data_IF_391319616183
#
_entry.id   IF_391319616183
#
_cell.length_a   1.000
_cell.length_b   1.000
_cell.length_c   1.000
_cell.angle_alpha   90.00
_cell.angle_beta   90.00
_cell.angle_gamma   90.00
#
_symmetry.space_group_name_H-M   'P 1'
#
loop_
_entity.id
_entity.type
_entity.pdbx_description
1 polymer ?
#
# COMPACT_ATOMS: atom_id res chain seq x y z
N UNK A 1 18.21 16.61 -12.59
CA UNK A 1 16.93 16.12 -11.47
C UNK A 1 16.76 17.10 -11.10
N UNK A 2 15.59 17.57 -11.41
CA UNK A 2 15.08 18.53 -10.19
C UNK A 2 14.77 18.04 -8.79
N UNK A 3 15.30 19.20 -7.83
CA UNK A 3 15.13 18.66 -6.32
C UNK A 3 14.14 18.03 -5.73
N UNK A 4 12.94 18.64 -7.18
CA UNK A 4 11.71 18.36 -5.98
C UNK A 4 10.80 17.29 -6.74
N UNK A 5 11.16 16.45 -7.37
CA UNK A 5 11.19 15.23 -8.43
C UNK A 5 12.11 13.97 -7.97
N UNK A 6 11.04 12.85 -7.74
CA UNK A 6 11.72 11.39 -7.59
C UNK A 6 11.49 10.42 -8.29
N UNK A 7 12.24 9.50 -9.10
CA UNK A 7 11.47 8.59 -9.42
C UNK A 7 12.25 6.91 -9.03
N UNK A 8 11.60 6.56 -8.17
CA UNK A 8 11.48 4.74 -8.00
C UNK A 8 10.99 3.86 -9.10
N UNK A 9 11.66 2.67 -9.09
CA UNK A 9 11.67 1.44 -10.33
C UNK A 9 11.60 0.40 -9.03
N UNK A 10 10.66 -0.32 -9.80
CA UNK A 10 10.60 -1.50 -9.49
C UNK A 10 10.08 -2.36 -10.58
N UNK A 11 11.35 -3.85 -10.87
CA UNK A 11 11.21 -4.00 -11.97
C UNK A 11 10.65 -3.59 -13.37
N UNK A 12 9.90 -3.94 -13.62
CA UNK A 12 9.02 -2.63 -14.98
C UNK A 12 7.85 -1.71 -14.69
N UNK A 13 7.52 -1.66 -13.02
CA UNK A 13 6.75 -0.78 -12.98
C UNK A 13 7.99 0.69 -12.44
N UNK A 14 7.40 1.96 -13.01
CA UNK A 14 7.94 3.24 -12.74
C UNK A 14 6.94 3.96 -12.08
N UNK A 15 7.06 4.90 -10.98
CA UNK A 15 6.82 5.50 -9.82
C UNK A 15 7.56 7.20 -10.19
N UNK A 16 6.79 8.04 -10.53
CA UNK A 16 7.35 8.82 -10.61
C UNK A 16 6.09 9.65 -9.06
N UNK A 17 7.45 10.86 -8.66
CA UNK A 17 6.39 11.43 -7.41
C UNK A 17 7.46 12.92 -7.85
N UNK A 18 6.47 14.20 -7.95
CA UNK A 18 6.46 15.38 -8.21
C UNK A 18 5.97 16.17 -6.71
N UNK A 19 6.06 17.58 -6.23
CA UNK A 19 6.00 17.93 -5.13
C UNK A 19 5.12 18.61 -6.36
N UNK A 20 4.11 19.52 -5.46
CA UNK A 20 3.44 20.33 -6.18
C UNK A 20 3.66 21.59 -5.32
N UNK A 21 3.61 22.80 -5.63
CA UNK A 21 4.41 23.72 -4.91
C UNK A 21 3.36 25.00 -5.33
N UNK A 22 2.96 25.82 -4.43
CA UNK A 22 2.02 27.31 -4.76
C UNK A 22 0.95 26.84 -6.25
N UNK A 23 0.38 25.63 -6.05
CA UNK A 23 0.08 25.29 -7.50
C UNK A 23 -0.08 25.05 -8.30
N UNK A 24 1.67 25.17 -8.64
CA UNK A 24 2.33 24.61 -9.63
C UNK A 24 2.67 23.69 -9.98
N UNK A 25 2.63 22.63 -11.15
CA UNK A 25 2.72 21.62 -11.44
C UNK A 25 3.85 21.14 -12.42
N UNK A 26 4.45 22.33 -12.84
CA UNK A 26 5.23 22.41 -14.02
C UNK A 26 6.52 21.19 -14.03
N UNK A 27 6.97 21.58 -12.53
CA UNK A 27 7.99 20.48 -12.34
C UNK A 27 8.04 19.22 -12.66
N UNK A 28 6.86 18.80 -12.39
CA UNK A 28 6.41 17.30 -12.27
C UNK A 28 5.71 17.08 -14.01
N UNK A 29 5.66 18.12 -14.51
CA UNK A 29 4.68 17.92 -16.15
C UNK A 29 6.12 17.72 -16.74
N UNK A 30 6.92 18.48 -16.91
CA UNK A 30 7.95 18.57 -17.48
C UNK A 30 8.98 17.53 -17.00
N UNK A 31 8.95 17.08 -16.03
CA UNK A 31 9.64 15.45 -15.62
C UNK A 31 9.12 14.49 -16.55
N UNK A 32 7.40 14.43 -16.59
CA UNK A 32 6.99 13.30 -17.17
C UNK A 32 7.56 13.03 -18.48
N UNK A 33 7.46 14.71 -19.40
CA UNK A 33 7.44 14.64 -20.47
C UNK A 33 9.21 14.33 -20.76
N UNK A 34 10.08 14.59 -19.74
CA UNK A 34 11.39 13.96 -20.11
C UNK A 34 11.93 12.55 -20.13
N UNK A 35 10.46 11.92 -19.31
CA UNK A 35 10.66 11.05 -19.14
C UNK A 35 10.06 9.53 -20.12
N UNK A 36 9.30 10.52 -20.67
CA UNK A 36 8.46 9.88 -21.75
C UNK A 36 9.58 10.08 -23.49
N UNK A 37 10.05 10.95 -23.88
CA UNK A 37 10.81 11.31 -24.32
C UNK A 37 12.39 10.15 -24.91
N UNK A 38 12.52 10.46 -22.96
CA UNK A 38 13.87 9.14 -23.41
C UNK A 38 13.40 7.81 -23.00
N UNK A 39 11.85 7.57 -22.92
CA UNK A 39 11.73 6.03 -23.27
C UNK A 39 11.80 6.30 -24.96
N UNK A 40 11.04 6.87 -25.76
CA UNK A 40 11.31 6.94 -26.86
C UNK A 40 12.03 6.73 -27.27
N UNK A 41 13.40 7.60 -26.94
CA UNK A 41 14.59 7.86 -27.86
C UNK A 41 15.43 6.26 -27.00
N UNK A 42 14.91 5.57 -26.20
CA UNK A 42 15.27 4.34 -26.06
C UNK A 42 14.33 2.86 -26.36
N UNK A 43 13.54 3.13 -27.51
CA UNK A 43 12.69 2.27 -28.25
C UNK A 43 11.39 1.73 -27.48
N UNK A 44 11.02 2.36 -26.06
CA UNK A 44 10.51 2.38 -24.68
C UNK A 44 9.46 2.66 -25.33
N UNK A 45 7.67 1.42 -24.77
CA UNK A 45 6.72 2.50 -25.13
C UNK A 45 5.72 2.36 -23.75
N UNK A 46 5.59 3.66 -23.50
CA UNK A 46 4.59 3.88 -22.14
C UNK A 46 3.17 3.16 -21.99
N UNK A 47 2.56 2.55 -21.40
CA UNK A 47 1.39 1.97 -21.59
C UNK A 47 0.47 3.31 -20.68
N UNK A 48 -0.41 4.28 -21.47
CA UNK A 48 -0.60 4.95 -20.88
C UNK A 48 -2.05 4.28 -20.05
N UNK A 49 -2.97 2.93 -20.73
CA UNK A 49 -3.67 2.41 -20.12
C UNK A 49 -3.74 1.91 -18.77
N UNK A 50 -1.98 1.63 -18.87
CA UNK A 50 -2.04 0.82 -17.39
C UNK A 50 -1.14 2.14 -16.25
N UNK A 51 -0.88 3.24 -16.78
CA UNK A 51 -0.17 4.04 -16.05
C UNK A 51 -1.13 5.17 -15.81
N UNK A 52 -1.54 5.38 -14.54
CA UNK A 52 -2.16 6.04 -13.28
C UNK A 52 -1.97 7.25 -12.63
N UNK A 53 -2.51 8.49 -12.37
CA UNK A 53 -1.92 9.61 -11.77
C UNK A 53 -3.00 9.43 -10.29
N UNK A 54 -2.26 9.70 -9.36
CA UNK A 54 -2.80 10.06 -7.80
C UNK A 54 -2.36 11.48 -7.65
N UNK A 55 -3.35 12.15 -7.14
CA UNK A 55 -2.92 13.56 -6.63
C UNK A 55 -3.37 13.41 -4.90
N UNK A 56 -2.48 13.43 -4.36
CA UNK A 56 -2.61 14.03 -2.88
C UNK A 56 -2.24 15.44 -2.40
N UNK A 57 -3.74 16.04 -2.34
CA UNK A 57 -3.96 17.42 -1.48
C UNK A 57 -4.79 17.44 -0.38
N UNK A 58 -4.26 17.58 0.52
CA UNK A 58 -4.63 18.35 2.06
C UNK A 58 -4.89 19.81 2.39
N UNK A 59 -5.14 20.74 1.10
CA UNK A 59 -5.67 22.02 1.08
C UNK A 59 -7.40 22.12 0.96
N UNK A 60 -7.87 22.99 1.47
CA UNK A 60 -9.19 23.22 1.69
C UNK A 60 -8.90 24.59 1.27
N UNK A 61 -10.10 24.93 0.27
CA UNK A 61 -10.65 24.08 -0.84
C UNK A 61 -9.69 23.46 -1.81
N UNK A 62 -9.95 22.33 -2.09
CA UNK A 62 -8.98 21.78 -2.99
C UNK A 62 -8.64 22.36 -4.17
N UNK A 63 -7.40 22.28 -4.56
CA UNK A 63 -7.36 23.18 -5.93
C UNK A 63 -7.87 22.04 -7.61
N UNK A 64 -8.49 22.38 -8.26
CA UNK A 64 -8.36 22.07 -9.53
C UNK A 64 -7.14 21.66 -10.21
N UNK A 65 -6.96 20.24 -10.31
CA UNK A 65 -5.51 20.08 -10.59
C UNK A 65 -5.97 19.53 -12.96
N UNK A 66 -5.03 19.87 -13.66
CA UNK A 66 -5.19 19.74 -14.97
C UNK A 66 -4.96 18.11 -14.95
N UNK A 67 -5.48 17.60 -16.21
CA UNK A 67 -5.35 16.10 -16.95
C UNK A 67 -4.02 15.84 -17.52
N UNK A 68 -3.21 15.06 -16.99
CA UNK A 68 -1.89 14.28 -17.89
C UNK A 68 -2.43 14.19 -19.06
N UNK A 69 -1.36 14.80 -19.88
CA UNK A 69 -1.13 13.84 -21.22
C UNK A 69 0.16 12.99 -21.42
N UNK A 70 -0.37 12.00 -22.03
CA UNK A 70 0.71 11.32 -22.43
C UNK A 70 1.00 10.74 -23.84
N UNK A 71 1.12 11.09 -24.95
CA UNK A 71 0.96 10.96 -26.37
C UNK A 71 -0.01 11.16 -26.86
N UNK A 72 -0.88 12.46 -26.83
CA UNK A 72 -2.21 12.57 -26.92
C UNK A 72 -3.18 11.86 -25.91
N UNK A 73 -2.98 10.90 -25.23
CA UNK A 73 -3.91 10.02 -24.31
C UNK A 73 -3.42 10.35 -23.00
N UNK A 74 -5.30 10.84 -22.23
CA UNK A 74 -5.04 11.01 -21.27
C UNK A 74 -4.66 9.69 -19.80
N UNK A 75 -4.27 10.56 -18.92
CA UNK A 75 -3.91 9.16 -17.90
C UNK A 75 -5.31 9.60 -16.96
N UNK A 76 -5.38 8.35 -16.28
CA UNK A 76 -6.62 8.22 -15.64
C UNK A 76 -5.99 8.63 -14.11
N UNK A 77 -6.85 9.36 -14.11
CA UNK A 77 -6.58 9.95 -12.02
C UNK A 77 -7.50 9.38 -10.97
N UNK A 78 -6.42 8.25 -10.53
CA UNK A 78 -7.32 7.13 -9.29
C UNK A 78 -6.98 8.15 -8.34
N UNK A 79 -8.42 7.36 -7.18
CA UNK A 79 -8.24 7.67 -5.44
C UNK A 79 -7.64 6.68 -4.93
N UNK A 80 -7.15 5.32 -5.29
CA UNK A 80 -6.59 4.53 -4.57
C UNK A 80 -5.94 3.71 -5.17
N UNK A 81 -5.07 3.27 -5.52
CA UNK A 81 -4.07 2.40 -5.91
C UNK A 81 -3.26 0.93 -5.09
N UNK A 82 -2.93 -0.04 -5.16
CA UNK A 82 -2.06 -1.12 -4.67
C UNK A 82 -0.56 -0.98 -4.76
N UNK A 83 0.00 -0.38 -4.71
CA UNK A 83 1.50 -0.32 -4.99
C UNK A 83 2.50 -1.42 -4.18
N UNK A 84 3.36 -2.42 -4.53
CA UNK A 84 4.17 -3.35 -3.98
C UNK A 84 3.66 -4.07 -3.03
N UNK A 85 2.05 -4.15 -2.89
CA UNK A 85 1.29 -5.05 -2.11
C UNK A 85 0.77 -4.22 -1.15
N UNK A 86 1.01 -2.61 -1.21
CA UNK A 86 0.58 -1.87 -0.11
C UNK A 86 -0.98 -0.90 -0.43
N UNK A 87 -2.48 -1.00 0.22
CA UNK A 87 -3.23 -0.21 -0.60
C UNK A 87 -2.95 1.25 -0.61
N UNK A 88 -2.56 2.07 -1.38
CA UNK A 88 -2.66 3.50 -1.40
C UNK A 88 -3.64 4.45 -1.36
N UNK A 89 -3.99 5.42 -1.19
CA UNK A 89 -5.18 5.94 -0.99
C UNK A 89 -4.96 7.64 -0.99
N UNK A 90 -5.51 8.57 -1.69
CA UNK A 90 -5.13 9.76 -1.55
C UNK A 90 -5.30 10.41 -0.15
N UNK A 91 -6.00 10.22 0.54
CA UNK A 91 -6.16 10.85 1.50
C UNK A 91 -4.79 10.31 2.86
N UNK A 92 -4.19 9.47 2.13
CA UNK A 92 -3.01 8.76 2.79
C UNK A 92 -3.44 8.33 4.06
N UNK A 93 -4.69 7.34 3.91
CA UNK A 93 -5.47 6.72 5.25
C UNK A 93 -5.22 5.73 4.65
N UNK A 94 -4.87 4.71 5.65
CA UNK A 94 -4.63 3.00 5.25
C UNK A 94 -5.34 2.20 6.01
N UNK A 95 -7.00 2.33 5.92
CA UNK A 95 -8.03 1.88 6.44
C UNK A 95 -8.19 0.86 5.03
N UNK A 96 -8.35 0.85 4.39
CA UNK A 96 -8.34 -0.01 2.76
C UNK A 96 -7.24 -1.01 2.97
N UNK A 97 -5.90 -0.63 3.35
CA UNK A 97 -4.96 -1.57 3.24
C UNK A 97 -5.05 -2.48 4.21
N UNK A 98 -5.42 -1.36 5.85
CA UNK A 98 -6.03 -2.73 6.85
C UNK A 98 -6.92 -3.50 6.83
N UNK A 99 -8.11 -3.17 6.18
CA UNK A 99 -9.17 -4.13 6.06
C UNK A 99 -8.77 -5.28 4.72
N UNK A 100 -8.24 -5.36 3.61
CA UNK A 100 -7.61 -5.89 3.28
C UNK A 100 -7.15 -7.08 3.93
N UNK A 101 -5.66 -6.88 4.67
CA UNK A 101 -4.83 -6.95 5.50
C UNK A 101 -5.83 -8.15 5.95
N UNK A 102 -6.18 -7.24 7.30
CA UNK A 102 -7.75 -7.97 7.93
C UNK A 102 -8.55 -9.00 7.26
N UNK A 103 -9.19 -8.92 6.68
CA UNK A 103 -10.11 -9.93 5.42
C UNK A 103 -8.91 -11.47 5.19
N UNK A 104 -7.74 -10.86 4.56
CA UNK A 104 -6.76 -12.22 4.78
C UNK A 104 -6.14 -12.90 5.99
N UNK A 105 -5.91 -12.37 6.68
CA UNK A 105 -5.72 -12.77 7.79
C UNK A 105 -7.01 -13.82 8.54
N UNK A 106 -7.56 -13.28 8.66
CA UNK A 106 -9.05 -13.75 9.35
C UNK A 106 -9.53 -14.94 8.76
N UNK A 107 -9.23 -15.28 7.37
CA UNK A 107 -9.21 -16.66 6.76
C UNK A 107 -8.52 -17.63 6.93
N UNK A 108 -6.94 -17.33 7.13
CA UNK A 108 -6.09 -17.72 7.98
C UNK A 108 -6.57 -17.98 9.53
N UNK A 109 -7.16 -17.29 10.56
CA UNK A 109 -7.67 -17.71 11.74
C UNK A 109 -8.69 -18.91 11.95
N UNK A 110 -9.22 -19.10 10.12
CA UNK A 110 -10.21 -19.90 10.13
C UNK A 110 -9.35 -21.19 10.33
N UNK A 111 -8.65 -21.23 9.58
CA UNK A 111 -7.30 -22.28 9.57
C UNK A 111 -7.07 -22.88 10.62
N UNK A 112 -6.68 -21.47 11.49
CA UNK A 112 -6.02 -21.75 12.40
C UNK A 112 -6.72 -22.50 13.98
N UNK A 113 -8.16 -22.16 13.59
CA UNK A 113 -9.03 -22.70 14.35
C UNK A 113 -9.67 -24.31 14.12
N UNK A 114 -9.43 -24.50 12.59
CA UNK A 114 -9.11 -25.59 12.10
C UNK A 114 -8.28 -27.13 13.41
N UNK A 115 -7.04 -26.12 12.59
CA UNK A 115 -5.59 -27.18 13.28
C UNK A 115 -6.06 -27.22 15.04
N UNK A 116 -6.39 -25.99 15.36
CA UNK A 116 -6.91 -26.38 16.80
C UNK A 116 -8.36 -27.73 17.15
N UNK A 117 -9.51 -27.53 16.31
CA UNK A 117 -10.27 -28.45 16.56
C UNK A 117 -9.43 -30.42 15.80
N UNK A 118 -8.31 -30.04 15.41
CA UNK A 118 -7.52 -31.23 15.13
C UNK A 118 -6.49 -32.24 16.03
N UNK A 119 -6.74 -31.21 17.87
CA UNK A 119 -6.08 -31.18 18.76
C UNK A 119 -4.28 -31.01 18.57
N UNK A 120 -4.18 -30.52 17.38
CA UNK A 120 -2.58 -29.81 17.35
C UNK A 120 -2.05 -29.36 18.40
N UNK A 121 -0.83 -29.75 18.67
CA UNK A 121 -0.15 -28.89 20.23
C UNK A 121 0.50 -27.40 19.78
N UNK A 122 -0.21 -26.55 20.57
CA UNK A 122 0.25 -25.41 20.79
C UNK A 122 1.58 -24.98 20.07
N UNK A 123 2.58 -25.10 20.25
CA UNK A 123 3.96 -25.20 19.15
C UNK A 123 3.81 -25.01 18.08
N UNK A 124 2.91 -26.27 17.50
CA UNK A 124 2.40 -26.30 15.75
C UNK A 124 1.51 -25.03 15.41
N UNK A 125 0.56 -25.01 16.39
CA UNK A 125 -0.21 -23.78 16.10
C UNK A 125 0.36 -22.06 16.05
N UNK A 126 1.63 -22.27 17.16
CA UNK A 126 2.27 -21.40 17.01
C UNK A 126 3.23 -20.87 15.57
N UNK A 127 4.02 -22.07 15.24
CA UNK A 127 4.24 -21.92 14.09
C UNK A 127 3.30 -21.70 12.48
N UNK A 128 2.78 -21.90 12.91
CA UNK A 128 1.54 -21.69 11.87
C UNK A 128 1.07 -20.36 11.88
N UNK A 129 0.73 -19.88 13.35
CA UNK A 129 0.39 -18.23 13.21
C UNK A 129 1.49 -17.39 12.40
N UNK A 130 2.87 -17.79 13.27
CA UNK A 130 4.07 -16.89 12.67
C UNK A 130 4.12 -17.10 10.89
N UNK A 131 4.27 -18.49 10.40
CA UNK A 131 4.08 -18.46 9.19
C UNK A 131 3.14 -17.85 8.32
N UNK A 132 1.96 -17.78 8.86
CA UNK A 132 0.84 -17.23 7.83
C UNK A 132 0.06 -15.89 7.96
N UNK A 133 0.13 -15.87 9.40
CA UNK A 133 -0.61 -14.33 9.96
C UNK A 133 -0.59 -13.81 10.35
N UNK A 134 0.98 -13.96 11.60
CA UNK A 134 1.95 -12.76 11.41
C UNK A 134 2.76 -12.17 10.44
N UNK A 135 3.13 -12.87 9.29
CA UNK A 135 3.89 -12.94 8.31
C UNK A 135 3.01 -11.67 7.20
N UNK A 136 1.75 -11.83 7.34
CA UNK A 136 0.90 -10.98 6.57
C UNK A 136 0.63 -9.59 7.57
N UNK A 137 0.33 -9.39 8.66
CA UNK A 137 0.63 -8.44 9.52
C UNK A 137 2.08 -7.81 9.57
N UNK A 138 2.79 -8.57 9.47
CA UNK A 138 4.14 -7.91 9.81
C UNK A 138 4.73 -7.21 7.94
N UNK A 139 3.84 -8.01 7.61
CA UNK A 139 4.70 -7.12 5.83
C UNK A 139 4.53 -5.80 5.62
N UNK A 140 5.51 -5.27 5.04
CA UNK A 140 6.02 -4.25 5.04
C UNK A 140 5.26 -2.71 6.26
N UNK A 141 5.41 -3.25 7.53
CA UNK A 141 4.23 -2.79 8.62
C UNK A 141 5.18 -1.56 8.82
N UNK A 142 6.46 -1.19 8.44
CA UNK A 142 7.19 -0.13 8.84
C UNK A 142 6.43 1.09 7.73
N UNK A 143 6.26 0.58 6.77
CA UNK A 143 5.20 1.86 5.64
C UNK A 143 4.12 2.08 5.74
N UNK A 144 3.50 1.12 6.14
CA UNK A 144 1.78 1.57 6.66
C UNK A 144 1.30 1.58 8.20
N UNK A 145 2.28 1.01 8.80
CA UNK A 145 1.69 1.23 10.32
C UNK A 145 1.25 2.42 11.38
N UNK A 146 2.21 3.38 10.66
CA UNK A 146 2.07 4.53 11.27
C UNK A 146 1.00 5.21 10.80
N UNK A 147 0.56 5.65 10.03
CA UNK A 147 -0.66 5.93 9.33
C UNK A 147 -1.86 5.40 9.76
N UNK A 148 -1.95 4.15 10.12
CA UNK A 148 -3.50 3.74 10.62
C UNK A 148 -3.80 4.21 11.66
N UNK A 149 -5.39 4.57 11.53
CA UNK A 149 -6.32 5.11 12.67
C UNK A 149 -6.14 4.44 14.23
N UNK A 150 -6.79 4.71 14.47
CA UNK A 150 -7.21 3.87 15.79
C UNK A 150 -7.84 2.78 15.89
N UNK A 151 -9.08 2.89 15.20
CA UNK A 151 -9.78 1.96 14.92
C UNK A 151 -9.06 0.59 14.06
N UNK A 152 -8.11 0.95 13.13
CA UNK A 152 -7.10 0.82 12.06
C UNK A 152 -6.51 -0.39 13.13
N UNK A 153 -5.78 -0.16 13.75
CA UNK A 153 -5.09 -0.63 15.50
C UNK A 153 -5.58 -1.79 16.16
N UNK A 154 -7.05 -1.14 16.42
CA UNK A 154 -7.72 -1.92 17.30
C UNK A 154 -8.02 -3.67 16.42
N UNK A 155 -8.41 -3.38 15.48
CA UNK A 155 -8.41 -4.46 14.51
C UNK A 155 -8.10 -5.35 14.04
N UNK A 156 -6.18 -4.78 13.92
CA UNK A 156 -5.39 -5.67 13.69
C UNK A 156 -5.05 -6.37 15.20
N UNK A 157 -5.58 -5.77 16.24
CA UNK A 157 -5.03 -6.47 17.48
C UNK A 157 -5.99 -7.70 17.66
N UNK A 158 -7.02 -7.14 17.48
CA UNK A 158 -8.28 -8.58 17.57
C UNK A 158 -7.89 -9.64 17.17
N UNK A 159 -7.01 -9.32 15.78
CA UNK A 159 -6.78 -10.39 15.20
C UNK A 159 -5.66 -11.45 16.09
N UNK A 160 -4.35 -10.64 16.24
CA UNK A 160 -3.46 -11.51 17.35
C UNK A 160 -4.50 -11.82 18.41
N UNK A 161 -4.94 -11.38 19.47
CA UNK A 161 -5.46 -11.51 20.65
C UNK A 161 -6.68 -13.27 19.88
N UNK A 162 -7.23 -12.85 18.84
CA UNK A 162 -8.31 -14.20 18.59
C UNK A 162 -7.28 -15.45 18.12
N UNK A 163 -6.08 -15.16 17.77
CA UNK A 163 -5.14 -16.25 17.71
C UNK A 163 -4.50 -16.74 18.41
N UNK A 164 -4.44 -15.75 19.80
CA UNK A 164 -3.77 -16.37 21.20
C UNK A 164 -4.57 -17.24 21.79
N UNK A 165 -6.27 -16.32 21.96
CA UNK A 165 -6.99 -17.79 22.51
C UNK A 165 -7.31 -18.68 21.45
N UNK A 166 -7.04 -18.44 20.72
CA UNK A 166 -7.06 -20.36 19.77
C UNK A 166 -5.71 -20.93 20.04
N UNK A 167 -4.52 -20.82 20.32
CA UNK A 167 -3.43 -21.25 20.68
C UNK A 167 -3.17 -22.05 22.00
N UNK A 168 -3.60 -20.41 22.84
CA UNK A 168 -3.58 -20.95 24.33
C UNK A 168 -2.29 -20.69 24.86
N UNK A 169 -1.48 -19.74 24.13
CA UNK A 169 -0.26 -18.86 24.73
C UNK A 169 -0.19 -17.58 23.89
N UNK A 170 0.45 -16.45 25.10
CA UNK A 170 0.61 -15.35 24.97
C UNK A 170 1.47 -15.05 23.91
N UNK A 171 1.13 -13.86 22.98
CA UNK A 171 1.80 -13.66 21.29
C UNK A 171 2.31 -12.18 21.62
N UNK A 172 3.17 -11.59 20.60
CA UNK A 172 3.14 -10.25 20.57
C UNK A 172 2.17 -9.28 20.24
N UNK A 173 1.95 -8.30 20.71
CA UNK A 173 1.53 -6.84 20.48
C UNK A 173 1.40 -6.87 18.90
N UNK A 174 0.58 -6.66 18.17
CA UNK A 174 0.95 -5.76 16.79
C UNK A 174 1.37 -4.36 17.17
N UNK A 175 2.07 -3.94 17.50
CA UNK A 175 2.78 -2.91 18.31
C UNK A 175 4.35 -2.88 18.44
N UNK A 176 4.57 -4.92 18.37
CA UNK A 176 5.92 -5.14 19.01
C UNK A 176 6.20 -6.35 17.77
N UNK A 177 5.50 -5.68 16.79
CA UNK A 177 5.79 -6.47 15.48
C UNK A 177 6.92 -5.37 14.75
#
# INVERSE_FOLDING_TARGET
MHSSSHIIKFANDTTMVGLISKNNESVYREEVQRLTAWCKANNLSLNVDKTKEMVVDFRRPQSCHCLLFIDESSVEIIKSTKFLGVHLVENVTLSLNTSSISKKAQQHLYFLQRLRKAHLPPPILTMFYRGTIESILSSCITAWFGNCTVSDRKTLQRIVSTAEKIIGVSLPSITDM
#
